data_IF_581058661041
#
_entry.id   IF_581058661041
#
_cell.length_a   1.000
_cell.length_b   1.000
_cell.length_c   1.000
_cell.angle_alpha   90.00
_cell.angle_beta   90.00
_cell.angle_gamma   90.00
#
_symmetry.space_group_name_H-M   'P 1'
#
loop_
_entity.id
_entity.type
_entity.pdbx_description
1 polymer ?
#
# COMPACT_ATOMS: atom_id res chain seq x y z
N UNK A 1 -23.00 -5.16 -13.69
CA UNK A 1 -21.46 -5.72 -13.61
C UNK A 1 -20.24 -4.85 -13.03
N UNK A 2 -19.94 -5.26 -12.06
CA UNK A 2 -19.02 -4.57 -11.28
C UNK A 2 -17.78 -4.74 -12.81
N UNK A 3 -17.31 -3.62 -12.90
CA UNK A 3 -16.26 -3.68 -13.36
C UNK A 3 -14.66 -3.85 -12.83
N UNK A 4 -13.79 -4.59 -13.44
CA UNK A 4 -12.84 -4.35 -12.73
C UNK A 4 -11.80 -2.69 -12.63
N UNK A 5 -11.45 -2.99 -10.82
CA UNK A 5 -10.43 -1.36 -10.91
C UNK A 5 -9.09 -1.40 -11.76
N UNK A 6 -8.68 -0.70 -12.27
CA UNK A 6 -7.51 -0.60 -12.97
C UNK A 6 -6.46 0.52 -12.52
N UNK A 7 -5.35 -0.01 -11.70
CA UNK A 7 -4.41 0.79 -10.68
C UNK A 7 -3.47 1.22 -12.30
N UNK A 8 -3.30 2.60 -11.68
CA UNK A 8 -2.01 2.87 -12.67
C UNK A 8 -0.88 3.66 -11.72
N UNK A 9 0.23 2.85 -11.35
CA UNK A 9 1.19 3.58 -10.40
C UNK A 9 2.86 3.74 -10.93
N UNK A 10 3.21 4.81 -10.89
CA UNK A 10 4.33 4.76 -11.37
C UNK A 10 5.69 4.15 -11.07
N UNK A 11 5.45 3.24 -9.83
CA UNK A 11 6.25 2.56 -9.31
C UNK A 11 6.17 1.27 -8.64
N UNK A 12 7.02 0.02 -8.23
CA UNK A 12 6.13 -1.01 -7.30
C UNK A 12 5.67 -0.71 -6.49
N UNK A 13 6.04 0.62 -5.47
CA UNK A 13 5.30 0.70 -4.36
C UNK A 13 4.11 1.47 -4.03
N UNK A 14 4.43 2.40 -5.24
CA UNK A 14 2.67 3.08 -5.38
C UNK A 14 1.85 2.24 -6.38
N UNK A 15 1.98 1.37 -7.03
CA UNK A 15 1.19 0.51 -7.59
C UNK A 15 0.44 -0.65 -6.31
N UNK A 16 1.52 -0.52 -5.11
CA UNK A 16 1.02 -1.79 -3.97
C UNK A 16 -0.05 -0.91 -3.55
N UNK A 17 0.37 0.30 -3.18
CA UNK A 17 -0.57 1.24 -2.60
C UNK A 17 -1.93 1.47 -3.28
N UNK A 18 -2.05 1.79 -4.79
CA UNK A 18 -3.26 2.06 -5.33
C UNK A 18 -3.91 0.90 -5.22
N UNK A 19 -3.21 -0.72 -5.24
CA UNK A 19 -4.23 -1.43 -5.37
C UNK A 19 -5.08 -1.54 -3.86
N UNK A 20 -4.24 -1.39 -2.55
CA UNK A 20 -4.88 -0.77 -1.43
C UNK A 20 -6.41 -0.09 -1.69
N UNK A 21 -5.56 1.12 -2.31
CA UNK A 21 -6.93 1.93 -2.54
C UNK A 21 -8.07 1.24 -3.63
N UNK A 22 -7.93 0.77 -4.35
CA UNK A 22 -9.10 0.11 -4.83
C UNK A 22 -9.42 -1.22 -4.04
N UNK A 23 -9.09 -1.86 -3.17
CA UNK A 23 -9.91 -2.55 -2.37
C UNK A 23 -10.75 -1.62 -1.76
N UNK A 24 -9.89 -0.70 -1.13
CA UNK A 24 -10.88 0.25 -0.06
C UNK A 24 -12.16 1.15 -1.00
N UNK A 25 -12.10 0.88 -2.48
CA UNK A 25 -12.83 1.61 -3.04
C UNK A 25 -14.27 0.69 -3.17
N UNK A 26 -13.55 -0.68 -2.92
CA UNK A 26 -14.74 -1.33 -3.42
C UNK A 26 -15.56 -1.95 -2.49
N UNK A 27 -14.84 -1.57 -1.15
CA UNK A 27 -15.46 -2.09 0.30
C UNK A 27 -14.64 -0.32 1.12
N UNK A 28 -15.76 0.79 1.09
CA UNK A 28 -15.13 1.27 1.98
C UNK A 28 -15.39 1.61 3.66
N UNK A 29 -15.77 0.65 4.04
CA UNK A 29 -15.88 0.54 5.40
C UNK A 29 -14.90 -0.67 6.04
N UNK A 30 -13.98 -1.25 5.24
CA UNK A 30 -12.70 -1.69 5.46
C UNK A 30 -12.02 -1.41 6.71
N UNK A 31 -11.76 -2.21 7.72
CA UNK A 31 -11.21 -1.74 8.79
C UNK A 31 -9.78 -1.93 8.49
N UNK A 32 -8.77 -2.03 9.46
CA UNK A 32 -7.45 -1.95 9.25
C UNK A 32 -7.48 -3.85 9.47
N UNK A 33 -7.93 -4.54 10.06
CA UNK A 33 -8.25 -5.61 10.38
C UNK A 33 -8.98 -6.33 9.20
N UNK A 34 -9.19 -6.05 8.33
CA UNK A 34 -10.05 -6.60 6.68
C UNK A 34 -9.17 -6.25 5.64
N UNK A 35 -8.07 -4.81 6.20
CA UNK A 35 -6.95 -4.80 4.98
C UNK A 35 -5.94 -6.10 5.05
N UNK A 36 -5.73 -6.11 6.56
CA UNK A 36 -4.66 -7.12 6.35
C UNK A 36 -4.98 -9.21 6.58
N UNK A 37 -6.12 -9.11 6.24
CA UNK A 37 -6.85 -9.87 6.16
C UNK A 37 -6.61 -10.35 4.39
N UNK A 38 -7.37 -9.08 3.92
CA UNK A 38 -7.18 -9.20 2.59
C UNK A 38 -5.65 -9.60 1.65
N UNK A 39 -4.91 -8.58 2.36
CA UNK A 39 -3.50 -8.85 2.29
C UNK A 39 -2.41 -9.31 3.25
N UNK A 40 -2.58 -10.66 3.37
CA UNK A 40 -2.11 -11.19 4.49
C UNK A 40 -0.35 -11.07 4.57
N UNK A 41 0.45 -11.32 5.83
CA UNK A 41 1.79 -10.88 6.35
C UNK A 41 2.20 -11.86 5.11
N UNK A 42 2.36 -12.96 4.99
CA UNK A 42 2.48 -13.92 3.80
C UNK A 42 3.32 -13.89 2.93
N UNK A 43 2.50 -12.37 2.18
CA UNK A 43 2.80 -11.86 1.02
C UNK A 43 4.59 -11.08 1.42
N UNK A 44 4.88 -10.50 2.61
CA UNK A 44 6.26 -10.08 3.07
C UNK A 44 7.10 -11.12 3.58
N UNK A 45 6.68 -12.46 3.65
CA UNK A 45 7.49 -13.72 4.81
C UNK A 45 7.69 -13.12 6.41
N UNK A 46 6.75 -12.14 6.94
CA UNK A 46 6.77 -11.95 7.85
C UNK A 46 5.96 -11.93 8.82
N UNK A 47 6.44 -12.04 10.30
CA UNK A 47 5.27 -12.51 11.55
C UNK A 47 4.40 -11.17 12.04
N UNK A 48 4.86 -10.13 11.25
CA UNK A 48 4.02 -8.78 11.41
C UNK A 48 3.35 -8.62 10.33
N UNK A 49 1.66 -7.82 10.88
CA UNK A 49 1.02 -7.50 9.81
C UNK A 49 1.73 -6.79 8.45
N UNK A 50 1.13 -6.60 7.04
CA UNK A 50 1.72 -5.90 6.10
C UNK A 50 1.23 -4.50 6.10
N UNK A 51 0.03 -4.22 6.54
CA UNK A 51 -0.18 -3.00 6.82
C UNK A 51 -0.68 -2.70 8.49
N UNK A 52 -0.27 -1.28 8.75
CA UNK A 52 -0.62 -0.57 10.15
C UNK A 52 -0.83 0.47 10.25
N UNK A 53 -1.30 1.18 11.07
CA UNK A 53 -1.39 2.60 10.72
C UNK A 53 -0.09 3.62 10.97
N UNK A 54 -0.24 4.68 10.24
CA UNK A 54 1.07 5.31 9.84
C UNK A 54 1.93 5.49 11.24
N UNK A 55 0.84 6.00 12.23
CA UNK A 55 2.09 5.95 13.57
C UNK A 55 2.47 5.46 14.11
N UNK A 56 1.62 4.16 14.22
CA UNK A 56 2.57 2.92 14.79
C UNK A 56 3.66 2.89 13.71
N UNK A 57 3.85 2.78 12.41
CA UNK A 57 5.19 2.43 11.39
C UNK A 57 6.41 3.34 12.43
N UNK A 58 5.60 4.86 12.21
CA UNK A 58 6.96 5.51 12.97
C UNK A 58 7.34 5.40 13.70
N UNK A 59 6.45 5.26 14.81
CA UNK A 59 6.47 4.54 16.33
C UNK A 59 7.90 3.22 16.45
N UNK A 60 7.53 2.54 15.54
CA UNK A 60 8.37 1.13 15.05
C UNK A 60 9.64 1.83 15.13
N UNK A 61 9.69 2.85 13.54
CA UNK A 61 11.31 2.89 13.43
C UNK A 61 11.99 3.88 14.08
N UNK A 62 11.45 4.98 14.98
CA UNK A 62 11.92 5.41 16.10
C UNK A 62 12.46 4.50 16.80
N UNK A 63 11.75 3.43 17.61
CA UNK A 63 12.12 2.65 18.75
C UNK A 63 12.71 2.01 18.07
N UNK A 64 13.59 1.38 17.26
CA UNK A 64 14.26 0.36 16.01
C UNK A 64 15.84 1.17 16.34
N UNK A 65 15.74 2.60 16.57
CA UNK A 65 16.69 3.18 16.27
C UNK A 65 17.23 3.48 14.72
N UNK A 66 16.75 2.58 13.79
CA UNK A 66 16.92 2.51 12.85
C UNK A 66 17.12 4.06 11.44
N UNK A 67 18.32 4.80 11.85
CA UNK A 67 18.25 6.26 10.77
C UNK A 67 17.46 5.92 9.39
N UNK A 68 17.93 4.62 8.69
CA UNK A 68 17.30 4.82 7.30
C UNK A 68 15.87 4.21 7.73
N UNK A 69 15.41 3.44 8.08
CA UNK A 69 13.77 3.41 8.67
C UNK A 69 13.03 4.40 8.90
N UNK A 70 13.72 5.07 9.26
CA UNK A 70 13.55 6.75 10.15
C UNK A 70 13.03 7.53 8.96
N UNK A 71 13.90 7.64 8.01
CA UNK A 71 14.09 8.53 6.98
C UNK A 71 12.95 7.94 6.22
N UNK A 72 12.76 6.70 5.72
CA UNK A 72 11.77 5.99 4.81
C UNK A 72 10.16 6.63 5.47
N UNK A 73 9.83 6.78 6.52
CA UNK A 73 8.64 6.81 7.26
C UNK A 73 9.11 8.58 6.68
N UNK A 74 9.66 9.14 7.24
CA UNK A 74 9.01 10.91 6.79
C UNK A 74 8.63 11.42 5.85
N UNK A 75 9.84 10.09 4.77
CA UNK A 75 9.23 10.50 3.51
C UNK A 75 8.25 9.89 3.04
N UNK A 76 7.44 8.69 3.22
CA UNK A 76 6.60 8.52 3.30
C UNK A 76 4.99 8.94 3.87
N UNK A 77 5.41 9.78 5.08
CA UNK A 77 4.23 11.30 5.35
C UNK A 77 4.82 12.00 4.22
N UNK A 78 5.68 12.66 4.06
CA UNK A 78 6.15 13.70 3.11
C UNK A 78 4.81 13.46 2.00
N UNK A 79 5.21 12.59 0.97
CA UNK A 79 4.74 12.22 0.11
C UNK A 79 2.91 11.65 0.11
N UNK A 80 2.75 11.38 1.01
CA UNK A 80 1.47 11.03 1.21
C UNK A 80 1.23 9.51 0.97
N UNK A 81 2.13 8.95 0.90
CA UNK A 81 2.11 7.20 0.74
C UNK A 81 1.49 6.32 1.38
N UNK A 82 0.66 6.72 1.55
CA UNK A 82 -0.83 6.00 2.68
C UNK A 82 -2.15 6.28 2.19
N UNK A 83 -3.12 5.10 2.55
CA UNK A 83 -4.63 5.30 2.59
C UNK A 83 -5.02 6.10 3.52
N UNK A 84 -5.91 6.47 3.41
CA UNK A 84 -7.05 6.82 4.76
C UNK A 84 -8.55 5.52 4.82
N UNK A 85 -8.68 5.62 5.77
CA UNK A 85 -9.91 4.69 6.47
C UNK A 85 -11.30 5.99 6.12
N UNK A 86 -12.17 4.71 6.29
CA UNK A 86 -13.63 5.36 6.65
C UNK A 86 -13.53 6.54 7.95
N UNK A 87 -12.71 6.20 8.88
CA UNK A 87 -12.94 6.93 9.51
C UNK A 87 -12.07 7.71 10.16
N UNK A 88 -11.13 7.94 9.13
CA UNK A 88 -9.90 8.98 9.39
C UNK A 88 -8.37 8.30 9.22
N UNK A 89 -8.46 6.94 10.02
CA UNK A 89 -7.38 6.58 10.44
C UNK A 89 -6.25 6.47 8.88
N UNK A 90 -5.02 6.74 8.86
CA UNK A 90 -4.15 6.57 8.26
C UNK A 90 -3.39 5.37 8.26
N UNK A 91 -3.16 4.59 6.98
CA UNK A 91 -3.01 2.92 6.85
C UNK A 91 -1.68 3.21 5.96
N UNK A 92 -0.18 2.73 6.25
CA UNK A 92 0.67 2.40 5.31
C UNK A 92 0.72 0.87 5.53
N UNK A 93 1.75 0.76 4.51
CA UNK A 93 2.76 -0.67 4.54
C UNK A 93 3.95 -0.66 5.61
N UNK A 94 3.80 -1.78 6.33
CA UNK A 94 5.20 -2.16 7.49
C UNK A 94 6.32 -2.77 6.09
N UNK A 95 6.03 -2.66 5.03
CA UNK A 95 6.91 -3.23 4.21
C UNK A 95 7.56 -1.35 3.39
N UNK A 96 8.78 -1.35 3.73
CA UNK A 96 8.81 0.53 3.13
C UNK A 96 9.60 -0.20 1.85
N UNK A 97 10.44 -0.78 1.31
CA UNK A 97 10.82 -1.17 0.24
C UNK A 97 10.13 -2.47 -0.40
N UNK A 98 9.95 -2.46 -1.73
CA UNK A 98 9.12 -3.25 -2.40
C UNK A 98 10.25 -3.73 -3.51
N UNK A 99 10.92 -5.26 -2.81
CA UNK A 99 11.54 -5.78 -4.20
C UNK A 99 10.59 -6.53 -5.14
N UNK A 100 11.14 -7.26 -6.30
CA UNK A 100 10.27 -7.51 -7.08
C UNK A 100 9.65 -8.58 -6.58
N UNK A 101 9.66 -9.60 -6.03
CA UNK A 101 9.14 -10.65 -5.36
C UNK A 101 8.15 -10.44 -5.00
N UNK A 102 8.58 -9.77 -3.60
CA UNK A 102 7.13 -9.20 -2.85
C UNK A 102 6.03 -8.53 -3.98
N UNK A 103 6.65 -7.75 -4.45
CA UNK A 103 5.45 -7.15 -5.24
C UNK A 103 4.54 -7.87 -6.31
N UNK A 104 5.41 -8.75 -7.18
CA UNK A 104 4.46 -9.95 -7.72
C UNK A 104 3.71 -10.70 -6.99
N UNK A 105 3.76 -11.21 -5.58
CA UNK A 105 3.07 -11.72 -5.07
C UNK A 105 1.45 -10.79 -4.32
N UNK A 106 2.15 -10.03 -4.29
CA UNK A 106 0.67 -8.49 -3.56
C UNK A 106 -0.12 -8.54 -5.40
N UNK A 107 0.62 -8.65 -6.27
CA UNK A 107 -0.22 -8.31 -7.65
C UNK A 107 -1.13 -9.36 -8.20
N UNK A 108 -0.76 -10.54 -7.34
CA UNK A 108 -1.37 -11.84 -7.39
C UNK A 108 -2.83 -11.94 -6.59
N UNK A 109 -2.41 -11.06 -5.36
CA UNK A 109 -3.84 -11.19 -4.68
C UNK A 109 -4.71 -9.73 -5.11
N UNK A 110 -4.10 -8.85 -5.86
CA UNK A 110 -4.87 -8.01 -6.56
C UNK A 110 -6.12 -8.39 -7.38
N UNK A 111 -5.11 -9.94 -8.07
CA UNK A 111 -6.58 -10.46 -9.00
C UNK A 111 -7.34 -10.94 -8.50
N UNK A 112 -7.28 -11.97 -7.37
CA UNK A 112 -8.14 -12.12 -6.72
C UNK A 112 -9.70 -11.31 -6.46
N UNK A 113 -9.18 -9.93 -6.16
CA UNK A 113 -10.40 -9.15 -5.62
C UNK A 113 -10.50 -8.24 -6.80
N UNK A 114 -10.01 -8.98 -8.39
CA UNK A 114 -10.82 -7.89 -9.40
C UNK A 114 -9.99 -6.51 -9.88
N UNK A 115 -8.83 -6.94 -9.13
CA UNK A 115 -7.24 -5.63 -9.34
C UNK A 115 -6.76 -5.18 -10.32
N UNK A 116 -7.00 -4.94 -11.72
CA UNK A 116 -5.87 -5.37 -12.31
C UNK A 116 -5.03 -3.83 -12.31
N UNK A 117 -3.81 -4.62 -12.67
CA UNK A 117 -2.54 -3.34 -12.71
C UNK A 117 -2.01 -3.66 -13.98
N UNK A 118 -2.02 -2.26 -14.12
CA UNK A 118 -1.50 -1.87 -15.24
C UNK A 118 0.24 -1.57 -15.40
N UNK A 119 0.81 -1.40 -16.56
CA UNK A 119 2.15 -1.24 -16.51
C UNK A 119 2.17 -0.02 -15.82
N UNK A 120 3.85 0.05 -15.30
CA UNK A 120 4.08 1.19 -14.84
C UNK A 120 4.52 2.59 -15.79
N UNK A 121 3.59 3.65 -15.48
CA UNK A 121 2.81 4.22 -16.49
C UNK A 121 3.56 5.92 -15.27
N UNK A 122 3.45 6.97 -16.27
CA UNK A 122 2.97 8.34 -15.48
C UNK A 122 1.46 8.32 -15.30
N UNK A 123 1.25 8.86 -14.54
CA UNK A 123 -0.11 8.94 -13.85
C UNK A 123 -0.72 10.28 -14.80
N UNK A 124 -1.91 10.01 -15.15
CA UNK A 124 -2.25 11.14 -16.39
C UNK A 124 -2.22 13.31 -15.97
N UNK A 125 -1.71 12.57 -14.33
CA UNK A 125 -1.53 14.09 -13.94
C UNK A 125 0.08 14.65 -13.99
N UNK A 126 1.04 13.50 -14.60
CA UNK A 126 2.46 13.15 -14.32
C UNK A 126 3.03 13.75 -13.24
N UNK A 127 2.17 13.25 -12.59
CA UNK A 127 2.66 13.71 -10.61
C UNK A 127 3.29 11.72 -10.50
N UNK A 128 4.75 12.37 -10.00
CA UNK A 128 5.63 11.64 -9.72
C UNK A 128 5.64 10.91 -8.18
N UNK A 129 5.58 9.33 -8.60
CA UNK A 129 5.55 8.90 -7.56
C UNK A 129 3.77 8.27 -6.61
N UNK A 130 2.97 9.24 -7.48
CA UNK A 130 1.30 8.68 -7.49
C UNK A 130 0.47 7.30 -7.68
N UNK A 131 -0.19 7.38 -8.05
CA UNK A 131 -0.98 6.11 -8.76
C UNK A 131 -2.62 7.10 -8.97
N UNK A 132 -3.15 6.02 -9.84
CA UNK A 132 -4.47 6.18 -10.48
C UNK A 132 -5.26 5.15 -10.31
N UNK A 133 -6.67 5.24 -10.47
CA UNK A 133 -7.50 4.57 -10.14
C UNK A 133 -8.73 4.27 -11.38
#
# INVERSE_FOLDING_TARGET
MSGKIKVYGQSQKWTALGIVAGYLKMYPQATLKDLNKAFPSSIINSNDDLLDTVGNIEKKAKADSNSKAIELVENMKKVKWYVSLQDGTQVGFTQLMWPEDIYSKFVQYADIYNIEVAEFKKTAKGESGSYEL
#
